data_IF_385480731430
#
_entry.id   IF_385480731430
#
_cell.length_a   1.000
_cell.length_b   1.000
_cell.length_c   1.000
_cell.angle_alpha   90.00
_cell.angle_beta   90.00
_cell.angle_gamma   90.00
#
_symmetry.space_group_name_H-M   'P 1'
#
loop_
_entity.id
_entity.type
_entity.pdbx_description
1 polymer ?
#
# COMPACT_ATOMS: atom_id res chain seq x y z
N UNK A 1 17.95 61.42 13.09
CA UNK A 1 18.80 62.25 11.78
C UNK A 1 20.10 61.95 11.15
N UNK A 2 20.50 62.23 10.21
CA UNK A 2 21.72 61.95 9.53
C UNK A 2 22.96 61.73 10.42
N UNK A 3 24.05 61.55 10.84
CA UNK A 3 24.94 61.62 9.19
C UNK A 3 26.16 60.39 10.09
N UNK A 4 27.56 60.18 9.37
CA UNK A 4 27.60 59.66 7.97
C UNK A 4 28.97 58.69 7.78
N UNK A 5 29.21 58.40 6.65
CA UNK A 5 30.22 57.17 6.54
C UNK A 5 31.63 58.41 5.72
N UNK A 6 33.00 57.84 5.89
CA UNK A 6 33.33 57.43 4.68
C UNK A 6 34.83 56.33 4.48
N UNK A 7 34.36 55.64 3.64
CA UNK A 7 34.94 55.19 2.76
C UNK A 7 37.07 54.60 2.86
N UNK A 8 37.27 53.36 3.04
CA UNK A 8 37.71 53.03 1.82
C UNK A 8 38.96 53.05 1.47
N UNK A 9 40.13 51.82 1.52
CA UNK A 9 41.29 51.61 1.04
C UNK A 9 41.64 49.99 0.19
N UNK A 10 41.99 49.92 -1.01
CA UNK A 10 42.09 48.89 -1.59
C UNK A 10 44.02 48.39 -1.52
N UNK A 11 44.46 47.51 -2.01
CA UNK A 11 45.25 46.71 -2.31
C UNK A 11 44.98 45.11 -2.46
N UNK A 12 45.05 44.93 -3.89
CA UNK A 12 45.31 43.29 -4.46
C UNK A 12 47.02 43.52 -4.13
N UNK A 13 47.29 42.09 -3.96
CA UNK A 13 48.67 41.29 -5.26
C UNK A 13 48.47 40.11 -5.16
N UNK A 14 49.20 39.50 -6.15
CA UNK A 14 49.16 38.19 -6.81
C UNK A 14 50.74 37.70 -6.82
N UNK A 15 50.77 36.39 -6.54
CA UNK A 15 51.73 35.30 -7.30
C UNK A 15 53.26 35.68 -7.64
N UNK A 16 54.07 34.98 -7.86
CA UNK A 16 54.25 33.51 -7.81
C UNK A 16 55.79 32.97 -6.93
N UNK A 17 56.31 31.79 -6.56
CA UNK A 17 56.82 30.48 -7.15
C UNK A 17 57.14 29.72 -6.57
N UNK A 18 56.84 28.18 -7.39
CA UNK A 18 58.02 27.26 -7.23
C UNK A 18 58.12 26.71 -5.92
N UNK A 19 58.25 25.50 -5.69
CA UNK A 19 59.19 24.45 -5.15
C UNK A 19 58.73 22.57 -5.86
N UNK A 20 59.50 22.41 -6.33
CA UNK A 20 59.39 20.54 -7.33
C UNK A 20 59.97 20.10 -6.01
N UNK A 21 59.65 18.16 -5.97
CA UNK A 21 59.11 17.49 -7.16
C UNK A 21 59.07 16.17 -5.87
N UNK A 22 58.48 14.99 -6.34
CA UNK A 22 58.19 14.38 -7.86
C UNK A 22 57.10 13.47 -7.78
N UNK A 23 56.83 13.04 -9.46
CA UNK A 23 56.39 11.81 -9.95
C UNK A 23 55.41 10.98 -9.24
N UNK A 24 53.75 11.31 -9.66
CA UNK A 24 53.27 10.06 -9.71
C UNK A 24 52.48 10.45 -11.10
N UNK A 25 53.08 9.42 -12.06
CA UNK A 25 52.70 9.14 -13.48
C UNK A 25 51.20 8.68 -13.57
N UNK A 26 50.37 9.24 -13.53
CA UNK A 26 48.49 8.81 -13.77
C UNK A 26 48.64 9.10 -15.67
N UNK A 27 48.75 7.90 -15.67
CA UNK A 27 48.84 7.81 -17.41
C UNK A 27 47.13 8.28 -17.38
N UNK A 28 46.76 8.72 -18.58
CA UNK A 28 45.47 9.31 -18.95
C UNK A 28 45.02 8.44 -19.80
N UNK A 29 44.84 7.39 -20.21
CA UNK A 29 44.47 6.41 -21.09
C UNK A 29 42.72 6.61 -21.45
N UNK A 30 42.41 7.66 -22.36
CA UNK A 30 41.28 7.88 -22.67
C UNK A 30 40.38 6.99 -23.04
N UNK A 31 40.40 5.55 -23.08
CA UNK A 31 39.25 4.52 -23.28
C UNK A 31 39.16 3.52 -22.52
N UNK A 32 39.09 3.76 -22.00
CA UNK A 32 38.39 2.59 -20.31
C UNK A 32 37.05 3.28 -19.86
N UNK A 33 35.87 2.52 -19.77
CA UNK A 33 34.91 3.06 -19.02
C UNK A 33 34.19 4.48 -19.72
N UNK A 34 33.45 4.20 -20.83
CA UNK A 34 32.03 4.56 -21.45
C UNK A 34 31.86 2.66 -20.98
N UNK A 35 31.20 2.83 -20.03
CA UNK A 35 30.13 1.65 -19.69
C UNK A 35 28.90 2.20 -20.06
N UNK A 36 28.63 1.67 -21.54
CA UNK A 36 27.46 1.87 -22.27
C UNK A 36 26.36 1.75 -21.41
N UNK A 37 25.35 3.11 -20.88
CA UNK A 37 24.59 3.12 -20.70
C UNK A 37 23.10 2.41 -21.67
N UNK A 38 23.54 0.87 -21.27
CA UNK A 38 22.32 0.52 -22.65
C UNK A 38 21.33 1.26 -22.13
N UNK A 39 20.15 2.08 -22.73
CA UNK A 39 19.18 2.34 -22.89
C UNK A 39 18.41 1.00 -22.60
N UNK A 40 17.65 0.52 -21.71
CA UNK A 40 16.78 -0.46 -21.60
C UNK A 40 16.04 -1.38 -22.76
N UNK A 41 16.30 -1.89 -23.33
CA UNK A 41 15.42 -1.92 -25.10
C UNK A 41 14.29 -2.35 -24.98
N UNK A 42 13.62 -1.58 -25.65
CA UNK A 42 12.53 -1.69 -26.11
C UNK A 42 11.45 -3.06 -25.49
N UNK A 43 12.31 -4.44 -25.96
CA UNK A 43 11.65 -5.57 -25.15
C UNK A 43 11.95 -5.56 -23.41
N UNK A 44 12.80 -5.09 -22.83
CA UNK A 44 12.60 -4.94 -21.42
C UNK A 44 12.11 -3.59 -21.00
N UNK A 45 11.27 -2.66 -21.36
CA UNK A 45 10.62 -1.72 -21.61
C UNK A 45 9.28 -2.47 -21.75
N UNK A 46 8.66 -3.09 -22.72
CA UNK A 46 7.48 -3.90 -22.94
C UNK A 46 7.59 -5.16 -21.89
N UNK A 47 8.33 -5.57 -21.07
CA UNK A 47 8.39 -6.64 -20.42
C UNK A 47 8.35 -5.64 -18.97
N UNK A 48 8.56 -4.64 -18.67
CA UNK A 48 8.15 -4.02 -17.06
C UNK A 48 6.66 -3.14 -17.98
N UNK A 49 6.38 -2.81 -19.05
CA UNK A 49 5.06 -1.94 -19.05
C UNK A 49 3.89 -3.15 -19.26
N UNK A 50 4.52 -4.84 -19.34
CA UNK A 50 3.42 -5.94 -19.48
C UNK A 50 3.39 -5.90 -17.51
N UNK A 51 4.68 -6.26 -17.31
CA UNK A 51 4.42 -6.51 -15.57
C UNK A 51 3.99 -5.41 -14.88
N UNK A 52 4.02 -4.39 -15.06
CA UNK A 52 2.99 -3.10 -15.06
C UNK A 52 1.62 -3.27 -15.22
N UNK A 53 1.22 -3.85 -16.72
CA UNK A 53 -0.16 -4.05 -16.87
C UNK A 53 -0.87 -4.78 -16.01
N UNK A 54 0.27 -6.25 -15.92
CA UNK A 54 -0.46 -7.33 -14.60
C UNK A 54 -0.28 -6.59 -13.53
N UNK A 55 0.52 -6.05 -12.96
CA UNK A 55 0.14 -5.28 -11.63
C UNK A 55 -0.78 -4.14 -11.90
N UNK A 56 -0.71 -3.24 -12.39
CA UNK A 56 -1.83 -2.61 -12.63
C UNK A 56 -3.36 -3.58 -13.45
N UNK A 57 -3.62 -4.23 -12.29
CA UNK A 57 -5.43 -4.80 -11.92
C UNK A 57 -6.25 -4.36 -12.81
N UNK A 58 -7.14 -5.13 -13.64
CA UNK A 58 -8.36 -4.62 -14.09
C UNK A 58 -8.90 -3.15 -13.58
N UNK A 59 -9.04 -2.20 -14.37
CA UNK A 59 -9.90 -0.59 -14.38
C UNK A 59 -10.44 -0.89 -12.86
N UNK A 60 -10.30 -0.18 -11.61
CA UNK A 60 -10.67 -0.29 -10.43
C UNK A 60 -12.30 0.50 -10.55
N UNK A 61 -13.14 -0.38 -10.82
CA UNK A 61 -14.38 0.19 -10.73
C UNK A 61 -14.96 0.49 -9.52
N UNK A 62 -15.48 1.60 -9.32
CA UNK A 62 -15.57 2.46 -8.32
C UNK A 62 -17.20 3.11 -8.21
N UNK A 63 -17.97 2.61 -7.54
CA UNK A 63 -19.36 2.47 -7.76
C UNK A 63 -19.83 3.74 -6.42
N UNK A 64 -20.61 4.72 -7.38
CA UNK A 64 -20.94 6.09 -6.26
C UNK A 64 -22.48 5.77 -5.64
N UNK A 65 -22.54 6.24 -4.53
CA UNK A 65 -23.34 6.06 -3.43
C UNK A 65 -24.31 7.76 -2.38
N UNK A 66 -25.29 7.86 -2.74
CA UNK A 66 -25.60 9.22 -2.28
C UNK A 66 -26.67 8.73 -1.22
N UNK A 67 -25.92 9.63 0.10
CA UNK A 67 -26.28 9.24 1.81
C UNK A 67 -27.58 10.15 1.42
N UNK A 68 -28.63 9.64 2.21
CA UNK A 68 -30.23 9.88 2.45
C UNK A 68 -29.66 11.12 3.56
N UNK A 69 -30.53 12.07 3.30
CA UNK A 69 -30.95 13.69 4.57
C UNK A 69 -31.68 14.31 4.24
N UNK A 70 -31.51 15.83 4.96
CA UNK A 70 -32.14 16.88 4.47
C UNK A 70 -31.06 17.69 3.62
N UNK A 71 -30.21 17.51 3.28
CA UNK A 71 -28.68 18.46 2.41
C UNK A 71 -28.99 17.47 1.23
N UNK A 72 -28.22 18.25 0.58
CA UNK A 72 -27.78 17.10 -0.90
C UNK A 72 -26.80 16.40 -0.63
N UNK A 73 -27.02 15.35 -0.83
CA UNK A 73 -26.38 13.70 -0.64
C UNK A 73 -24.79 14.01 -0.64
N UNK A 74 -24.30 13.28 0.46
CA UNK A 74 -22.80 12.90 0.25
C UNK A 74 -22.63 12.14 -0.37
N UNK A 75 -21.70 11.92 -1.55
CA UNK A 75 -21.17 10.90 -2.37
C UNK A 75 -20.05 10.26 -1.91
N UNK A 76 -20.61 8.69 -1.26
CA UNK A 76 -19.81 7.82 -0.84
C UNK A 76 -19.37 7.01 -1.59
N UNK A 77 -18.31 6.54 -1.92
CA UNK A 77 -17.52 5.96 -3.16
C UNK A 77 -16.85 4.63 -2.59
N UNK A 78 -17.09 3.17 -3.39
CA UNK A 78 -16.94 2.25 -2.74
C UNK A 78 -15.65 1.60 -3.76
N UNK A 79 -14.55 1.35 -3.57
CA UNK A 79 -14.06 0.51 -5.18
C UNK A 79 -14.83 -1.19 -5.23
N UNK A 80 -14.34 -1.40 -6.18
CA UNK A 80 -14.95 -3.10 -6.23
C UNK A 80 -13.95 -3.84 -5.82
N UNK A 81 -14.58 -5.05 -5.32
CA UNK A 81 -13.51 -5.97 -4.56
C UNK A 81 -12.94 -6.83 -5.72
N UNK A 82 -11.75 -6.90 -6.48
CA UNK A 82 -11.02 -7.24 -7.10
C UNK A 82 -10.26 -9.05 -7.10
N UNK A 83 -9.88 -8.45 -5.96
CA UNK A 83 -8.77 -9.60 -5.46
C UNK A 83 -8.79 -9.76 -3.64
N UNK A 84 -8.89 -10.72 -3.32
CA UNK A 84 -9.19 -11.61 -1.64
C UNK A 84 -7.53 -11.34 -1.24
N UNK A 85 -6.45 -11.45 -2.05
CA UNK A 85 -5.09 -11.68 -1.94
C UNK A 85 -4.62 -10.10 -1.36
N UNK A 86 -4.95 -9.09 -2.62
CA UNK A 86 -4.08 -7.69 -2.19
C UNK A 86 -5.38 -6.23 -1.70
N UNK A 87 -6.70 -6.74 -1.58
CA UNK A 87 -7.58 -5.94 -0.69
C UNK A 87 -7.66 -6.03 0.87
N UNK A 88 -7.98 -4.93 1.85
CA UNK A 88 -8.53 -5.55 2.74
C UNK A 88 -9.73 -6.07 3.05
N UNK A 89 -10.51 -7.17 2.91
CA UNK A 89 -11.84 -7.70 2.36
C UNK A 89 -12.58 -7.15 3.61
N UNK A 90 -11.66 -7.46 5.20
CA UNK A 90 -12.26 -7.11 6.10
C UNK A 90 -12.67 -5.26 6.52
N UNK A 91 -11.80 -4.69 6.20
CA UNK A 91 -12.06 -3.17 5.87
C UNK A 91 -13.12 -2.90 5.05
N UNK A 92 -13.03 -3.55 3.98
CA UNK A 92 -14.19 -3.28 2.43
C UNK A 92 -15.25 -3.77 2.92
N UNK A 93 -15.91 -4.65 3.84
CA UNK A 93 -16.63 -5.43 4.45
C UNK A 93 -17.43 -4.12 5.37
N UNK A 94 -16.36 -3.29 5.81
CA UNK A 94 -16.80 -2.59 6.52
C UNK A 94 -17.71 -1.21 5.92
N UNK A 95 -17.03 -0.92 4.89
CA UNK A 95 -16.74 0.50 4.21
C UNK A 95 -18.31 0.33 4.51
N UNK A 96 -18.66 -1.12 3.44
CA UNK A 96 -19.49 -1.61 2.68
C UNK A 96 -21.20 -1.40 3.42
N UNK A 97 -21.32 -2.04 4.46
CA UNK A 97 -21.77 -1.93 5.56
C UNK A 97 -22.36 -0.89 6.11
N UNK A 98 -21.26 0.22 6.22
CA UNK A 98 -21.37 1.65 6.57
C UNK A 98 -22.34 2.58 5.15
N UNK A 99 -22.03 2.36 4.26
CA UNK A 99 -22.58 2.96 2.85
C UNK A 99 -23.89 2.48 3.22
N UNK A 100 -24.34 1.36 3.27
CA UNK A 100 -25.53 0.50 3.40
C UNK A 100 -26.38 1.33 4.00
N UNK A 101 -25.63 1.27 5.60
CA UNK A 101 -26.61 1.94 6.44
C UNK A 101 -27.13 3.71 6.61
N UNK A 102 -26.06 4.37 5.87
CA UNK A 102 -25.88 5.58 5.48
C UNK A 102 -26.76 6.46 4.39
N UNK A 103 -27.01 5.28 3.10
CA UNK A 103 -28.03 5.31 2.65
C UNK A 103 -29.21 4.71 2.34
N UNK A 104 -29.72 4.22 3.61
CA UNK A 104 -31.26 3.13 3.70
C UNK A 104 -31.14 1.94 2.34
N UNK A 105 -29.69 1.42 2.21
CA UNK A 105 -30.60 0.29 1.16
C UNK A 105 -31.20 -0.92 2.50
N UNK A 106 -31.88 -1.39 1.55
CA UNK A 106 -32.84 -1.97 1.97
C UNK A 106 -32.20 -3.53 2.23
N UNK A 107 -32.43 -4.68 2.84
CA UNK A 107 -31.87 -6.20 3.08
C UNK A 107 -31.90 -6.88 1.51
N UNK A 108 -33.13 -6.59 1.62
CA UNK A 108 -33.63 -7.22 0.05
C UNK A 108 -32.37 -6.87 -1.54
N UNK A 109 -32.11 -5.35 -1.22
CA UNK A 109 -31.42 -4.58 -2.26
C UNK A 109 -29.93 -4.83 -1.60
N UNK A 110 -29.26 -4.92 -0.57
CA UNK A 110 -28.30 -5.17 -0.36
C UNK A 110 -27.72 -6.31 -1.04
N UNK A 111 -27.68 -7.46 -1.08
CA UNK A 111 -27.39 -8.95 -1.78
C UNK A 111 -27.12 -8.05 -3.19
N UNK A 112 -27.79 -7.95 -3.80
CA UNK A 112 -27.90 -7.39 -5.23
C UNK A 112 -26.57 -6.22 -5.20
N UNK A 113 -26.75 -5.21 -4.80
CA UNK A 113 -25.14 -4.27 -4.12
C UNK A 113 -24.28 -4.78 -4.49
N UNK A 114 -23.69 -6.02 -3.34
CA UNK A 114 -22.89 -6.77 -2.86
C UNK A 114 -22.62 -7.35 -4.13
N UNK A 115 -23.07 -8.69 -5.01
CA UNK A 115 -23.02 -8.89 -5.88
C UNK A 115 -22.85 -8.21 -7.11
N UNK A 116 -22.71 -6.87 -7.33
CA UNK A 116 -22.36 -5.77 -8.19
C UNK A 116 -20.83 -4.92 -7.95
N UNK A 117 -20.72 -4.90 -6.65
CA UNK A 117 -19.59 -4.50 -5.77
C UNK A 117 -18.60 -5.84 -6.00
N UNK A 118 -18.35 -6.59 -6.37
CA UNK A 118 -17.57 -7.82 -6.45
C UNK A 118 -17.12 -7.96 -8.20
N UNK A 119 -16.15 -8.60 -8.25
CA UNK A 119 -15.75 -8.85 -9.72
C UNK A 119 -16.36 -10.35 -10.02
N UNK A 120 -16.35 -10.70 -11.05
CA UNK A 120 -17.32 -11.89 -11.71
C UNK A 120 -16.45 -12.73 -11.31
N UNK A 121 -14.80 -13.26 -11.13
CA UNK A 121 -14.39 -13.96 -10.21
C UNK A 121 -14.66 -14.59 -8.67
N UNK A 122 -14.80 -13.18 -8.35
CA UNK A 122 -15.08 -13.18 -6.75
C UNK A 122 -16.32 -13.84 -6.39
N UNK A 123 -17.58 -13.13 -7.18
CA UNK A 123 -19.05 -13.28 -6.96
C UNK A 123 -18.86 -15.06 -7.89
N UNK A 124 -18.46 -15.46 -8.27
CA UNK A 124 -17.93 -17.12 -9.10
C UNK A 124 -17.57 -17.96 -8.19
N UNK A 125 -16.99 -17.86 -7.04
CA UNK A 125 -16.16 -18.57 -6.41
C UNK A 125 -17.10 -18.42 -4.73
N UNK A 126 -17.39 -17.26 -4.47
CA UNK A 126 -18.32 -17.10 -2.88
C UNK A 126 -20.12 -17.76 -3.40
N UNK A 127 -20.05 -17.71 -4.57
CA UNK A 127 -21.14 -17.85 -5.48
C UNK A 127 -22.48 -18.63 -4.25
N UNK A 128 -23.97 -18.32 -3.78
CA UNK A 128 -24.75 -18.71 -2.67
C UNK A 128 -26.42 -18.42 -3.37
N UNK A 129 -26.65 -19.27 -2.94
CA UNK A 129 -28.63 -19.31 -2.90
C UNK A 129 -28.65 -18.13 -2.43
N UNK A 130 -28.45 -17.85 -0.79
CA UNK A 130 -29.12 -17.01 0.18
C UNK A 130 -29.35 -15.59 -0.27
N UNK A 131 -30.16 -15.16 -0.05
CA UNK A 131 -30.60 -13.74 -0.12
C UNK A 131 -30.20 -12.75 1.04
N UNK A 132 -30.03 -13.53 2.59
CA UNK A 132 -29.16 -12.38 3.15
C UNK A 132 -27.50 -12.25 3.21
N UNK A 133 -27.56 -11.20 3.08
CA UNK A 133 -25.65 -10.56 3.12
C UNK A 133 -24.94 -11.03 3.97
N UNK A 134 -25.62 -10.94 4.98
CA UNK A 134 -24.35 -11.59 6.23
C UNK A 134 -23.63 -12.97 5.82
N UNK A 135 -24.42 -13.52 4.95
CA UNK A 135 -24.18 -14.86 4.66
C UNK A 135 -23.04 -14.79 3.47
N UNK A 136 -23.04 -13.66 2.49
CA UNK A 136 -22.30 -13.08 1.75
C UNK A 136 -20.88 -12.71 2.18
N UNK A 137 -21.02 -11.99 2.96
CA UNK A 137 -19.70 -11.27 4.32
C UNK A 137 -19.24 -12.65 4.64
N UNK A 138 -19.91 -13.42 5.22
CA UNK A 138 -19.23 -14.45 6.04
C UNK A 138 -18.65 -15.46 5.02
N UNK A 139 -19.18 -15.83 3.57
CA UNK A 139 -18.38 -16.45 2.58
C UNK A 139 -16.99 -15.31 2.28
N UNK A 140 -17.12 -14.33 1.81
CA UNK A 140 -15.69 -13.63 1.95
C UNK A 140 -14.73 -13.76 3.12
N UNK A 141 -15.19 -13.67 4.17
CA UNK A 141 -14.48 -13.92 5.50
C UNK A 141 -13.88 -14.85 5.44
N UNK A 142 -14.55 -16.42 4.99
CA UNK A 142 -14.07 -17.77 5.10
C UNK A 142 -13.55 -17.75 3.65
N UNK A 143 -13.31 -17.64 2.29
CA UNK A 143 -12.52 -17.73 1.37
C UNK A 143 -11.05 -17.11 1.61
N UNK A 144 -11.43 -15.60 2.40
CA UNK A 144 -10.18 -14.72 2.39
C UNK A 144 -9.02 -15.45 3.49
N UNK A 145 -9.59 -15.44 4.47
CA UNK A 145 -9.14 -15.84 5.67
C UNK A 145 -8.39 -17.33 5.79
N UNK A 146 -8.22 -18.27 5.22
CA UNK A 146 -7.46 -19.51 5.04
C UNK A 146 -6.70 -19.73 5.52
N UNK A 147 -6.24 -20.99 6.38
CA UNK A 147 -5.38 -21.69 6.71
C UNK A 147 -3.93 -21.35 5.91
N UNK A 148 -4.10 -21.35 4.71
CA UNK A 148 -2.85 -20.96 3.64
C UNK A 148 -2.42 -19.45 4.01
N UNK A 149 -3.83 -18.28 3.94
CA UNK A 149 -3.52 -17.83 4.37
C UNK A 149 -2.59 -17.38 5.47
N UNK A 150 -3.11 -17.31 6.90
CA UNK A 150 -2.11 -17.60 7.73
C UNK A 150 -0.71 -18.00 7.98
N UNK A 151 -0.93 -19.30 7.04
CA UNK A 151 0.35 -19.98 6.86
C UNK A 151 1.55 -18.63 5.98
N UNK A 152 0.95 -18.01 5.27
CA UNK A 152 1.85 -16.88 4.45
C UNK A 152 1.76 -15.65 5.56
N UNK A 153 1.18 -15.50 5.92
CA UNK A 153 1.19 -13.99 7.33
C UNK A 153 2.28 -14.47 8.33
N UNK A 154 2.34 -15.83 8.37
CA UNK A 154 3.46 -16.27 9.40
C UNK A 154 4.74 -16.02 8.83
N UNK A 155 4.93 -16.27 7.67
CA UNK A 155 6.26 -16.52 7.14
C UNK A 155 6.81 -14.95 6.53
N UNK A 156 5.59 -13.80 6.67
CA UNK A 156 5.83 -12.36 6.65
C UNK A 156 6.37 -11.48 7.98
N UNK A 157 5.78 -12.32 8.86
CA UNK A 157 5.84 -11.68 10.46
C UNK A 157 7.43 -12.19 10.72
N UNK A 158 7.66 -13.50 10.43
CA UNK A 158 9.45 -13.83 11.05
C UNK A 158 10.50 -13.45 9.89
N UNK A 159 9.99 -12.02 8.96
CA UNK A 159 11.15 -11.77 8.35
C UNK A 159 10.64 -9.78 9.13
N UNK A 160 9.79 -10.07 9.93
CA UNK A 160 10.14 -8.14 10.62
C UNK A 160 10.58 -8.05 11.26
N UNK A 161 11.86 -7.07 11.07
CA UNK A 161 12.70 -6.99 12.11
C UNK A 161 12.70 -5.60 11.98
N UNK A 162 12.86 -4.68 13.27
CA UNK A 162 12.41 -3.60 13.52
C UNK A 162 13.43 -2.24 12.59
N UNK A 163 14.55 -3.06 12.32
CA UNK A 163 15.20 -2.28 11.73
C UNK A 163 15.10 -2.09 10.01
N UNK A 164 14.05 -3.02 9.18
CA UNK A 164 13.09 -2.56 8.25
C UNK A 164 12.14 -1.74 7.79
N UNK A 165 12.41 -0.98 9.48
CA UNK A 165 11.17 0.01 9.08
C UNK A 165 11.82 1.70 9.49
N UNK A 166 11.23 2.85 9.34
CA UNK A 166 11.84 3.92 9.29
C UNK A 166 11.44 3.89 11.49
N UNK A 167 10.92 3.46 11.82
CA UNK A 167 10.71 3.45 13.25
C UNK A 167 10.06 2.53 14.19
N UNK A 168 9.60 2.46 15.46
CA UNK A 168 9.46 1.56 16.03
C UNK A 168 7.60 1.39 16.07
N UNK A 169 7.43 2.60 16.25
CA UNK A 169 5.93 3.21 15.97
C UNK A 169 5.39 1.88 14.69
N UNK A 170 5.98 2.37 13.52
CA UNK A 170 5.80 2.26 12.08
C UNK A 170 6.26 0.40 12.20
N UNK A 171 6.71 -0.25 12.73
CA UNK A 171 7.06 -1.64 12.82
C UNK A 171 5.98 -2.18 13.33
N UNK A 172 5.35 -1.44 14.98
CA UNK A 172 4.20 -1.99 15.63
C UNK A 172 2.85 -1.75 15.18
N UNK A 173 3.06 -0.80 14.31
CA UNK A 173 1.77 -0.25 13.63
C UNK A 173 1.77 -1.68 12.41
N UNK A 174 2.59 -2.11 11.68
CA UNK A 174 2.55 -3.42 10.51
C UNK A 174 2.19 -4.91 11.31
N UNK A 175 3.18 -4.63 12.61
CA UNK A 175 2.74 -6.06 13.22
C UNK A 175 1.58 -6.43 13.88
N UNK A 176 0.52 -5.21 14.52
CA UNK A 176 -0.40 -5.35 15.13
C UNK A 176 -1.54 -5.72 13.63
N UNK A 177 -1.23 -5.00 12.53
CA UNK A 177 -1.52 -5.21 11.32
C UNK A 177 -1.78 -6.97 10.99
N UNK A 178 -0.91 -7.35 10.82
CA UNK A 178 -1.05 -8.82 11.01
C UNK A 178 -1.30 -9.71 11.81
N UNK A 179 -1.25 -9.22 13.23
CA UNK A 179 -1.73 -9.61 14.08
C UNK A 179 -3.17 -10.23 14.17
N UNK A 180 -3.78 -8.76 13.77
CA UNK A 180 -5.20 -8.28 13.33
C UNK A 180 -5.59 -9.93 12.15
N UNK A 181 -5.05 -9.87 11.41
CA UNK A 181 -5.55 -10.69 9.63
C UNK A 181 -4.86 -11.89 10.52
N UNK A 182 -4.10 -12.22 11.23
CA UNK A 182 -3.92 -13.57 11.95
C UNK A 182 -5.00 -14.39 12.53
N UNK A 183 -5.73 -13.78 13.44
CA UNK A 183 -6.90 -13.82 14.66
C UNK A 183 -8.26 -14.08 13.72
N UNK A 184 -8.25 -13.15 12.55
CA UNK A 184 -9.45 -13.38 11.12
C UNK A 184 -9.45 -15.12 10.65
N UNK A 185 -8.11 -14.99 10.11
CA UNK A 185 -7.54 -16.89 9.88
C UNK A 185 -7.95 -17.87 10.60
N UNK A 186 -8.27 -17.56 12.75
CA UNK A 186 -8.48 -18.50 13.70
C UNK A 186 -9.90 -18.40 14.00
N UNK A 187 -10.61 -19.75 14.40
CA UNK A 187 -11.79 -19.93 14.71
C UNK A 187 -11.43 -19.09 16.11
N UNK A 188 -12.87 -18.71 16.50
CA UNK A 188 -12.88 -17.81 17.64
C UNK A 188 -12.36 -17.87 19.21
N UNK A 189 -11.98 -19.38 19.27
CA UNK A 189 -11.33 -20.09 20.85
C UNK A 189 -9.79 -19.94 20.49
N UNK A 190 -9.28 -19.98 19.35
CA UNK A 190 -7.75 -20.06 19.17
C UNK A 190 -7.29 -18.97 18.67
N UNK A 191 -8.04 -17.88 18.81
CA UNK A 191 -7.62 -16.07 19.22
C UNK A 191 -7.46 -15.43 20.13
N UNK A 192 -6.09 -14.49 19.41
CA UNK A 192 -4.97 -14.03 20.42
C UNK A 192 -5.79 -13.43 21.33
N UNK A 193 -5.79 -13.22 22.45
CA UNK A 193 -6.67 -12.83 23.67
C UNK A 193 -6.08 -11.40 24.21
N UNK A 194 -6.60 -10.97 24.72
CA UNK A 194 -6.29 -9.73 24.66
C UNK A 194 -4.86 -9.44 26.23
N UNK A 195 -5.34 -10.98 27.17
CA UNK A 195 -4.28 -11.58 27.80
C UNK A 195 -2.39 -11.37 27.10
N UNK A 196 -2.76 -12.32 26.36
CA UNK A 196 -1.58 -11.67 25.03
C UNK A 196 -1.46 -10.86 24.11
N UNK A 197 -2.05 -10.29 24.63
CA UNK A 197 -2.14 -8.57 23.39
C UNK A 197 -1.01 -7.83 24.46
N UNK A 198 -1.59 -8.00 25.59
CA UNK A 198 -0.54 -7.16 26.80
C UNK A 198 0.34 -7.33 27.32
N UNK A 199 1.21 -8.73 27.10
CA UNK A 199 2.08 -9.22 26.80
C UNK A 199 3.48 -8.72 25.50
N UNK A 200 2.98 -8.10 24.44
CA UNK A 200 3.48 -7.22 23.21
C UNK A 200 3.11 -6.04 23.28
N UNK A 201 2.97 -5.63 24.16
CA UNK A 201 2.23 -3.75 24.00
C UNK A 201 3.41 -2.94 25.14
#
# INVERSE_FOLDING_TARGET
MSTVQPLNNKRNHYNPSLSLSPSGHVNLDPDVNRQDRKMKSDDDLKSIVQQLALTTLQPKKNFEFITKGDLPGIKLTIPQLYSLEHQDVKQWIDDVKQVFFLCEVTDEKQTAYINLLLSDDISRMIKTQSKDPKVWFNKLITETYTKNRFDKILKEVEKMHVNNYESPKEYLRHFNQKKKETDLCMKKENRLTDREKKIFS
#
